data_IF_700291288521
#
_entry.id   IF_700291288521
#
_cell.length_a   1.000
_cell.length_b   1.000
_cell.length_c   1.000
_cell.angle_alpha   90.00
_cell.angle_beta   90.00
_cell.angle_gamma   90.00
#
_symmetry.space_group_name_H-M   'P 1'
#
loop_
_entity.id
_entity.type
_entity.pdbx_description
1 polymer ?
#
# COMPACT_ATOMS: atom_id res chain seq x y z
N UNK A 1 -5.29 -9.70 8.83
CA UNK A 1 -5.39 -9.53 7.04
C UNK A 1 -5.85 -7.85 6.37
N UNK A 2 -4.76 -7.35 5.50
CA UNK A 2 -5.17 -6.15 5.00
C UNK A 2 -5.85 -6.43 3.69
N UNK A 3 -6.88 -6.09 2.93
CA UNK A 3 -7.63 -6.48 1.75
C UNK A 3 -8.65 -5.56 1.62
N UNK A 4 -9.50 -6.26 0.85
CA UNK A 4 -11.11 -5.35 0.43
C UNK A 4 -11.46 -4.45 1.55
N UNK A 5 -12.35 -2.90 2.02
CA UNK A 5 -13.05 -2.67 2.69
C UNK A 5 -11.44 -2.22 3.52
N UNK A 6 -10.55 -2.51 3.55
CA UNK A 6 -9.51 -1.84 4.59
C UNK A 6 -9.03 -0.49 4.20
N UNK A 7 -9.22 1.03 5.02
CA UNK A 7 -8.87 2.06 5.43
C UNK A 7 -7.25 1.91 5.59
N UNK A 8 -6.58 3.05 4.79
CA UNK A 8 -4.82 3.46 5.38
C UNK A 8 -5.24 5.13 5.56
N UNK A 9 -5.14 5.12 6.65
CA UNK A 9 -4.97 6.78 7.41
C UNK A 9 -3.48 7.88 7.64
N UNK A 10 -3.39 8.24 6.74
CA UNK A 10 -1.72 8.95 7.10
C UNK A 10 -2.44 10.34 7.75
N UNK A 11 -1.38 10.28 8.51
CA UNK A 11 -1.38 12.17 9.07
C UNK A 11 -0.42 12.97 8.93
N UNK A 12 -0.53 13.79 8.40
CA UNK A 12 0.85 14.78 7.71
C UNK A 12 1.18 15.25 9.23
N UNK A 13 2.97 14.84 9.49
CA UNK A 13 3.60 15.37 10.69
C UNK A 13 3.86 16.80 10.38
N UNK A 14 3.17 17.38 9.38
CA UNK A 14 3.64 19.21 8.89
C UNK A 14 2.46 19.67 10.07
N UNK A 15 2.67 20.88 10.25
CA UNK A 15 1.62 22.30 10.83
C UNK A 15 0.59 22.35 10.48
N UNK A 16 0.56 21.65 9.09
CA UNK A 16 -1.30 21.52 8.44
C UNK A 16 -1.90 20.75 9.09
N UNK A 17 -1.11 19.70 9.45
CA UNK A 17 -2.41 19.07 10.26
C UNK A 17 -3.37 17.52 9.29
N UNK A 18 -2.84 17.77 8.13
CA UNK A 18 -4.17 16.99 6.85
C UNK A 18 -3.59 15.59 7.13
N UNK A 19 -5.09 15.22 7.31
CA UNK A 19 -5.57 13.80 7.32
C UNK A 19 -5.71 13.27 5.65
N UNK A 20 -4.98 11.97 5.25
CA UNK A 20 -5.33 11.58 4.29
C UNK A 20 -6.05 10.26 4.00
N UNK A 21 -6.66 9.99 3.70
CA UNK A 21 -7.48 8.88 3.31
C UNK A 21 -8.00 7.87 2.18
N UNK A 22 -6.65 7.04 2.57
CA UNK A 22 -6.78 6.07 1.39
C UNK A 22 -7.70 4.39 1.46
N UNK A 23 -8.31 4.25 0.13
CA UNK A 23 -8.90 2.61 0.18
C UNK A 23 -8.40 1.75 -0.33
N UNK A 24 -8.16 0.70 -0.10
CA UNK A 24 -7.73 -0.32 -0.68
C UNK A 24 -8.11 -0.81 -2.41
N UNK A 25 -6.80 -1.12 -2.89
CA UNK A 25 -7.24 -1.00 -4.14
C UNK A 25 -6.84 -2.69 -4.96
N UNK A 26 -5.45 -2.83 -4.46
CA UNK A 26 -5.39 -4.33 -4.97
C UNK A 26 -4.61 -4.73 -3.87
N UNK A 27 -3.70 -6.04 -3.70
CA UNK A 27 -3.15 -6.54 -3.48
C UNK A 27 -2.12 -7.71 -4.29
N UNK A 28 -0.94 -8.16 -4.49
CA UNK A 28 -0.25 -8.69 -4.87
C UNK A 28 0.94 -8.98 -4.15
N UNK A 29 1.20 -10.18 -4.70
CA UNK A 29 2.72 -11.03 -4.49
C UNK A 29 3.90 -11.00 -5.82
N UNK A 30 5.11 -10.33 -5.66
CA UNK A 30 6.19 -10.04 -6.29
C UNK A 30 7.19 -10.89 -5.75
N UNK A 31 7.87 -11.32 -6.64
CA UNK A 31 9.79 -11.44 -6.53
C UNK A 31 9.85 -9.94 -5.57
N UNK A 32 11.56 -10.06 -4.64
CA UNK A 32 12.22 -9.26 -4.10
C UNK A 32 12.60 -8.22 -4.85
N UNK A 33 12.86 -8.47 -6.18
CA UNK A 33 13.19 -7.56 -7.39
C UNK A 33 12.45 -6.01 -7.03
N UNK A 34 13.15 -5.32 -6.42
CA UNK A 34 12.84 -3.38 -6.60
C UNK A 34 11.76 -3.09 -8.13
N UNK A 35 12.35 -3.60 -9.38
CA UNK A 35 11.68 -3.44 -10.39
C UNK A 35 10.30 -4.02 -10.53
N UNK A 36 10.11 -5.22 -9.86
CA UNK A 36 8.68 -6.12 -9.74
C UNK A 36 8.05 -5.44 -8.80
N UNK A 37 8.80 -4.80 -7.59
CA UNK A 37 7.64 -4.63 -6.50
C UNK A 37 7.14 -2.95 -6.74
N UNK A 38 8.26 -2.22 -7.41
CA UNK A 38 7.45 -1.08 -7.89
C UNK A 38 6.36 -0.95 -9.12
N UNK A 39 6.83 -2.09 -9.91
CA UNK A 39 5.71 -1.95 -11.21
C UNK A 39 4.02 -2.23 -10.70
N UNK A 40 4.15 -2.93 -9.96
CA UNK A 40 2.59 -3.09 -9.02
C UNK A 40 1.87 -1.51 -9.69
N UNK A 41 2.49 -0.97 -8.00
CA UNK A 41 1.94 0.50 -8.07
C UNK A 41 1.34 1.23 -9.14
N UNK A 42 1.94 0.94 -9.99
CA UNK A 42 2.15 1.50 -11.79
C UNK A 42 1.02 2.37 -12.16
N UNK A 43 0.03 0.63 -11.99
CA UNK A 43 -1.43 0.40 -12.61
C UNK A 43 -2.05 0.86 -11.53
N UNK A 44 -1.99 1.64 -10.34
CA UNK A 44 -3.26 2.20 -9.56
C UNK A 44 -3.48 3.41 -9.80
N UNK A 45 -4.77 3.74 -9.27
CA UNK A 45 -5.04 5.05 -9.41
C UNK A 45 -4.06 6.08 -8.75
N UNK A 46 -3.75 6.93 -9.35
CA UNK A 46 -2.75 7.70 -8.63
C UNK A 46 -3.96 8.89 -8.11
N UNK A 47 -3.10 9.68 -6.93
CA UNK A 47 -2.16 8.96 -5.99
C UNK A 47 -2.50 7.88 -5.26
N UNK A 48 -1.85 7.44 -5.05
CA UNK A 48 -1.47 6.08 -3.94
C UNK A 48 -0.31 5.71 -2.99
N UNK A 49 -0.53 4.93 -2.64
CA UNK A 49 0.55 4.09 -1.33
C UNK A 49 0.55 2.86 -1.77
N UNK A 50 1.76 2.39 -1.54
CA UNK A 50 1.94 1.18 -1.17
C UNK A 50 2.81 0.70 0.12
N UNK A 51 1.83 -0.34 0.71
CA UNK A 51 2.50 -0.81 1.93
C UNK A 51 3.46 -2.40 1.66
N UNK A 52 4.97 -2.10 1.78
CA UNK A 52 5.38 -3.86 1.37
C UNK A 52 5.85 -4.49 2.38
N UNK A 53 6.11 -5.66 1.99
CA UNK A 53 5.99 -6.45 3.31
C UNK A 53 6.37 -7.84 2.91
N UNK A 54 7.53 -8.73 3.69
CA UNK A 54 8.31 -9.89 3.02
C UNK A 54 7.06 -10.90 3.63
N UNK A 55 6.67 -11.90 2.60
CA UNK A 55 6.02 -12.70 2.72
C UNK A 55 5.90 -13.73 1.91
N UNK A 56 5.59 -15.59 2.03
CA UNK A 56 5.53 -16.67 0.91
C UNK A 56 4.47 -16.30 0.32
N UNK A 57 4.30 -16.91 -0.90
CA UNK A 57 3.30 -16.47 -2.13
C UNK A 57 2.05 -17.29 -1.44
N UNK A 58 1.89 -17.86 0.00
CA UNK A 58 0.36 -17.84 0.28
C UNK A 58 -0.30 -16.81 0.92
N UNK A 59 0.84 -15.65 0.92
CA UNK A 59 0.69 -14.56 2.01
C UNK A 59 0.51 -14.63 3.34
N UNK A 60 1.60 -15.49 3.83
CA UNK A 60 1.82 -15.90 4.98
C UNK A 60 2.97 -14.94 5.04
N UNK A 61 3.09 -14.73 6.87
CA UNK A 61 4.25 -13.38 7.28
C UNK A 61 5.65 -14.82 6.38
N UNK A 62 7.32 -13.81 6.89
CA UNK A 62 8.50 -14.55 6.95
C UNK A 62 9.13 -15.02 5.73
N UNK A 63 8.92 -14.58 4.76
CA UNK A 63 9.70 -15.06 3.50
C UNK A 63 10.39 -13.78 2.73
N UNK A 64 11.80 -13.76 2.61
CA UNK A 64 12.43 -13.11 1.94
C UNK A 64 12.69 -12.66 0.90
N UNK A 65 12.29 -13.80 -0.32
CA UNK A 65 12.10 -14.13 -1.95
C UNK A 65 11.02 -13.31 -2.00
N UNK A 66 9.85 -12.80 -1.70
CA UNK A 66 9.05 -12.51 -1.83
C UNK A 66 8.11 -11.07 -1.31
N UNK A 67 7.42 -10.51 -1.84
CA UNK A 67 6.88 -9.56 -1.34
C UNK A 67 5.50 -9.05 -1.28
N UNK A 68 4.96 -8.78 -0.09
CA UNK A 68 3.43 -8.60 -0.76
C UNK A 68 3.05 -7.13 -0.48
N UNK A 69 2.92 -6.71 -1.58
CA UNK A 69 2.45 -5.42 -2.29
C UNK A 69 0.94 -4.79 -1.90
N UNK A 70 0.73 -3.81 -1.10
CA UNK A 70 -0.44 -3.45 -0.81
C UNK A 70 -0.88 -2.26 -1.21
N UNK A 71 -1.90 -2.32 -2.14
CA UNK A 71 -1.87 -0.97 -2.59
C UNK A 71 -2.89 -0.23 -2.33
N UNK A 72 -3.03 1.19 -2.29
CA UNK A 72 -4.41 1.75 -1.49
C UNK A 72 -4.54 3.78 -2.65
N UNK A 73 -5.32 3.61 -2.45
CA UNK A 73 -5.64 5.28 -3.52
C UNK A 73 -6.32 6.09 -2.93
N UNK A 74 -5.75 7.37 -2.77
CA UNK A 74 -6.29 8.50 -2.22
C UNK A 74 -8.07 8.64 -2.33
N UNK A 75 -8.77 8.50 -1.81
CA UNK A 75 -10.32 8.83 -1.63
C UNK A 75 -10.78 10.22 -1.37
N UNK A 76 -10.43 10.76 0.59
CA UNK A 76 -10.03 11.76 0.37
C UNK A 76 -9.28 12.67 1.16
N UNK A 77 -9.04 13.83 1.44
CA UNK A 77 -8.09 14.43 2.27
C UNK A 77 -8.92 15.62 3.22
N UNK A 78 -8.62 15.35 4.65
CA UNK A 78 -9.42 16.30 5.46
C UNK A 78 -8.36 17.39 6.04
N UNK A 79 -8.50 18.81 6.05
CA UNK A 79 -7.82 20.00 7.06
C UNK A 79 -7.37 19.30 7.96
N UNK A 80 -6.31 20.45 8.51
CA UNK A 80 -5.96 19.99 9.98
C UNK A 80 -6.45 21.15 10.65
#
# INVERSE_FOLDING_TARGET
MVGPGAELILESPSDDGRVYHYQFARRDITGESNAEIFGVGLFAPLPNVSLVACSKTNFLPTDTRHRIVVTFSLVRVDPG
#
